data_IF_509857518703
#
_entry.id   IF_509857518703
#
_cell.length_a   1.000
_cell.length_b   1.000
_cell.length_c   1.000
_cell.angle_alpha   90.00
_cell.angle_beta   90.00
_cell.angle_gamma   90.00
#
_symmetry.space_group_name_H-M   'P 1'
#
loop_
_entity.id
_entity.type
_entity.pdbx_description
1 polymer ?
#
# COMPACT_ATOMS: atom_id res chain seq x y z
N UNK A 1 -4.69 -5.71 -8.36
CA UNK A 1 -4.34 -5.25 -8.96
C UNK A 1 -4.50 -3.35 -9.35
N UNK A 2 -3.68 -2.68 -8.93
CA UNK A 2 -4.25 -1.28 -9.81
C UNK A 2 -3.86 -1.32 -10.96
N UNK A 3 -5.00 -0.88 -12.43
CA UNK A 3 -4.53 -0.59 -13.13
C UNK A 3 -4.16 1.20 -13.64
N UNK A 4 -3.46 1.42 -14.58
CA UNK A 4 -3.32 2.53 -14.91
C UNK A 4 -2.60 3.43 -13.78
N UNK A 5 -1.99 3.11 -12.81
CA UNK A 5 -1.29 3.95 -11.83
C UNK A 5 -0.12 4.55 -12.11
N UNK A 6 -0.24 5.72 -12.00
CA UNK A 6 1.31 6.20 -13.29
C UNK A 6 2.56 6.43 -11.92
N UNK A 7 3.37 6.47 -12.01
CA UNK A 7 4.87 6.20 -11.46
C UNK A 7 4.80 7.22 -10.15
N UNK A 8 4.59 8.75 -11.00
CA UNK A 8 3.88 10.17 -10.28
C UNK A 8 3.00 9.90 -9.18
N UNK A 9 1.79 9.02 -9.63
CA UNK A 9 1.29 9.01 -8.62
C UNK A 9 1.17 7.91 -7.39
N UNK A 10 1.99 6.96 -7.95
CA UNK A 10 2.52 5.61 -7.16
C UNK A 10 3.88 6.57 -5.79
N UNK A 11 4.91 7.57 -6.22
CA UNK A 11 6.02 7.99 -5.24
C UNK A 11 4.69 9.42 -4.65
N UNK A 12 3.94 9.51 -4.68
CA UNK A 12 2.78 10.81 -3.93
C UNK A 12 1.95 9.84 -2.81
N UNK A 13 1.78 8.41 -3.39
CA UNK A 13 1.78 7.37 -2.11
C UNK A 13 2.84 6.82 -1.41
N UNK A 14 3.85 7.11 -1.26
CA UNK A 14 4.94 7.22 -1.04
C UNK A 14 5.51 5.63 -1.19
N UNK A 15 5.10 5.13 -2.64
CA UNK A 15 5.50 3.16 -2.71
C UNK A 15 6.83 3.50 -3.36
N UNK A 16 7.66 2.65 -3.07
CA UNK A 16 8.84 2.49 -4.02
C UNK A 16 8.98 1.79 -5.53
N UNK A 17 9.62 3.10 -6.31
CA UNK A 17 9.87 2.30 -7.89
C UNK A 17 11.25 1.60 -7.89
N UNK A 18 11.37 0.31 -8.95
CA UNK A 18 11.75 -0.57 -9.09
C UNK A 18 11.93 -1.06 -10.64
N UNK A 19 13.58 -0.98 -11.15
CA UNK A 19 13.91 -1.07 -12.18
C UNK A 19 13.88 -2.56 -12.48
N UNK A 20 12.84 -2.73 -13.99
CA UNK A 20 13.11 -4.19 -14.35
C UNK A 20 13.93 -4.83 -14.67
N UNK A 21 14.53 -6.56 -13.92
CA UNK A 21 15.55 -7.37 -14.01
C UNK A 21 15.44 -8.20 -15.63
N UNK A 22 13.97 -8.04 -16.18
CA UNK A 22 14.14 -8.67 -17.67
C UNK A 22 13.02 -9.82 -17.15
N UNK A 23 13.40 -11.14 -17.43
CA UNK A 23 12.12 -11.90 -17.67
C UNK A 23 12.29 -12.53 -15.71
N UNK A 24 11.23 -12.87 -15.38
CA UNK A 24 10.69 -13.09 -14.06
C UNK A 24 10.26 -14.77 -14.29
N UNK A 25 10.70 -15.36 -12.79
CA UNK A 25 10.33 -17.13 -13.31
C UNK A 25 9.03 -17.65 -13.84
N UNK A 26 8.06 -16.67 -13.97
CA UNK A 26 7.11 -16.89 -14.41
C UNK A 26 6.64 -16.55 -16.03
N UNK A 27 8.10 -16.42 -16.78
CA UNK A 27 8.30 -15.88 -18.13
C UNK A 27 7.40 -14.52 -18.42
N UNK A 28 7.30 -13.57 -17.69
CA UNK A 28 6.40 -12.51 -17.83
C UNK A 28 7.67 -11.25 -17.74
N UNK A 29 7.79 -10.79 -18.72
CA UNK A 29 8.89 -9.35 -19.34
C UNK A 29 8.26 -8.13 -17.94
N UNK A 30 9.32 -8.05 -17.17
CA UNK A 30 9.47 -7.02 -16.14
C UNK A 30 9.29 -5.19 -17.08
N UNK A 31 7.93 -4.68 -16.98
CA UNK A 31 8.68 -2.72 -17.48
C UNK A 31 9.86 -2.39 -16.94
N UNK A 32 10.47 -1.60 -17.47
CA UNK A 32 11.43 -1.00 -17.44
C UNK A 32 11.32 0.05 -15.90
N UNK A 33 10.14 0.07 -15.45
CA UNK A 33 10.29 0.75 -14.28
C UNK A 33 8.89 0.85 -13.85
N UNK A 34 8.95 -0.12 -12.49
CA UNK A 34 7.25 0.06 -11.73
C UNK A 34 7.28 0.39 -10.21
N UNK A 35 5.73 0.46 -10.24
CA UNK A 35 5.53 0.67 -8.35
C UNK A 35 6.01 -1.01 -7.82
N UNK A 36 6.34 -0.65 -6.59
CA UNK A 36 6.30 -2.10 -5.65
C UNK A 36 4.95 -1.87 -4.51
N UNK A 37 4.26 -2.85 -4.18
CA UNK A 37 3.30 -2.64 -3.71
C UNK A 37 3.02 -2.33 -2.55
N UNK A 38 1.64 -1.98 -1.96
CA UNK A 38 1.39 -1.17 -1.11
C UNK A 38 -0.02 -1.33 -0.82
N UNK A 39 -0.11 -1.66 0.78
CA UNK A 39 -1.69 -1.93 0.99
C UNK A 39 -2.13 -0.30 1.58
N UNK A 40 -3.14 0.10 1.50
CA UNK A 40 -3.74 0.86 2.06
C UNK A 40 -5.08 0.63 2.74
N UNK A 41 -6.20 1.10 3.73
CA UNK A 41 -7.30 1.33 4.22
C UNK A 41 -7.64 2.43 4.08
N UNK A 42 -8.34 3.02 3.39
CA UNK A 42 -9.20 4.85 3.41
C UNK A 42 -10.64 4.59 3.49
N UNK A 43 -10.71 5.73 4.51
CA UNK A 43 -12.60 5.62 4.70
C UNK A 43 -13.27 6.71 3.80
N UNK A 44 -14.63 6.52 3.66
CA UNK A 44 -14.87 6.95 3.07
C UNK A 44 -15.12 8.70 2.53
N UNK A 45 -14.72 9.36 3.89
CA UNK A 45 -14.01 10.73 4.29
C UNK A 45 -12.88 11.09 3.27
N UNK A 46 -12.48 10.13 2.88
CA UNK A 46 -10.86 10.26 2.41
C UNK A 46 -9.84 10.23 3.58
N UNK A 47 -9.92 9.76 4.64
CA UNK A 47 -8.95 9.84 5.71
C UNK A 47 -8.49 8.41 5.47
N UNK A 48 -6.66 8.68 5.66
CA UNK A 48 -5.81 7.53 5.98
C UNK A 48 -6.35 6.53 6.61
N UNK A 49 -6.52 5.58 6.97
CA UNK A 49 -6.94 4.27 8.73
C UNK A 49 -5.22 3.84 8.43
N UNK A 50 -5.10 3.18 7.07
CA UNK A 50 -4.01 2.14 7.31
C UNK A 50 -3.05 2.23 6.26
N UNK A 51 -1.09 2.30 6.19
CA UNK A 51 -0.83 1.85 5.37
C UNK A 51 0.53 0.95 5.47
N UNK A 52 0.73 -0.16 4.70
CA UNK A 52 1.45 -0.82 4.85
C UNK A 52 2.35 -0.50 3.19
N UNK A 53 3.55 -0.58 3.09
CA UNK A 53 4.22 -0.06 1.83
C UNK A 53 5.78 -0.78 1.98
N UNK A 54 6.12 -1.38 1.11
CA UNK A 54 7.07 -2.28 0.75
C UNK A 54 8.10 -2.26 -0.24
N UNK A 55 9.44 -2.70 -0.23
CA UNK A 55 10.48 -2.34 -1.16
C UNK A 55 10.18 -4.04 -1.76
N UNK A 56 9.98 -4.78 -0.77
CA UNK A 56 10.17 -6.03 -1.21
C UNK A 56 8.45 -6.67 -1.50
N UNK A 57 8.42 -7.81 -3.04
CA UNK A 57 7.43 -7.96 -3.22
C UNK A 57 6.22 -8.92 -2.33
N UNK A 58 6.94 -9.29 -1.67
CA UNK A 58 6.69 -10.73 -0.61
C UNK A 58 6.67 -10.17 0.86
N UNK A 59 6.15 -11.04 1.50
CA UNK A 59 5.33 -11.06 2.95
C UNK A 59 4.53 -9.44 3.46
N UNK A 60 3.39 -9.27 2.33
CA UNK A 60 1.86 -8.30 2.08
C UNK A 60 1.11 -8.87 3.45
N UNK A 61 0.59 -7.90 4.05
CA UNK A 61 -0.46 -8.09 5.25
C UNK A 61 -1.03 -9.19 4.62
N UNK A 62 -1.28 -10.01 5.40
CA UNK A 62 -2.33 -10.69 5.01
C UNK A 62 -4.19 -10.14 5.68
N UNK A 63 -4.70 -10.63 4.75
CA UNK A 63 -6.21 -9.83 4.14
C UNK A 63 -6.92 -10.24 5.30
N UNK A 64 -6.80 -11.67 5.85
CA UNK A 64 -7.53 -11.89 7.18
C UNK A 64 -7.46 -11.52 8.48
N UNK A 65 -6.47 -10.81 8.94
CA UNK A 65 -6.38 -10.42 9.52
C UNK A 65 -6.21 -8.49 9.43
N UNK A 66 -6.19 -8.47 8.70
CA UNK A 66 -6.34 -6.82 8.09
C UNK A 66 -8.73 -6.84 7.98
N UNK A 67 -8.86 -8.00 7.47
CA UNK A 67 -10.45 -7.77 7.72
C UNK A 67 -11.12 -7.91 9.35
N UNK A 68 -10.46 -8.58 10.23
CA UNK A 68 -11.00 -8.85 11.33
C UNK A 68 -10.40 -7.47 12.64
N UNK A 69 -9.03 -6.75 12.01
CA UNK A 69 -8.56 -5.57 12.05
C UNK A 69 -9.82 -4.46 12.13
N UNK A 70 -10.40 -4.50 10.86
CA UNK A 70 -11.69 -3.23 10.03
C UNK A 70 -12.66 -3.86 11.11
N UNK A 71 -13.17 -5.02 11.56
CA UNK A 71 -14.13 -5.20 12.13
C UNK A 71 -14.22 -4.62 13.49
N UNK A 72 -13.59 -4.81 14.43
CA UNK A 72 -12.99 -4.40 15.66
C UNK A 72 -12.90 -2.73 15.77
N UNK A 73 -12.34 -2.05 14.79
CA UNK A 73 -12.15 -0.85 14.24
C UNK A 73 -13.61 -0.40 13.96
N UNK A 74 -14.25 -0.57 13.57
CA UNK A 74 -15.52 -0.29 13.27
C UNK A 74 -16.42 -0.49 14.31
N UNK A 75 -16.91 -1.28 15.21
CA UNK A 75 -17.44 -2.30 16.27
C UNK A 75 -16.67 -0.86 17.60
N UNK A 76 -15.79 -0.14 17.84
CA UNK A 76 -14.84 0.41 18.51
C UNK A 76 -14.84 1.88 18.41
N UNK A 77 -15.86 1.90 17.34
CA UNK A 77 -15.30 3.72 16.71
C UNK A 77 -13.58 4.14 16.97
N UNK A 78 -12.72 2.94 16.29
CA UNK A 78 -11.41 3.61 16.75
C UNK A 78 -10.53 4.31 15.41
N UNK A 79 -10.32 5.57 16.25
CA UNK A 79 -9.51 6.42 15.56
C UNK A 79 -8.26 6.09 14.71
N UNK A 80 -8.08 6.53 13.69
CA UNK A 80 -6.99 6.35 12.74
C UNK A 80 -5.97 6.98 14.04
N UNK A 81 -4.65 6.50 12.90
CA UNK A 81 -3.62 6.77 14.30
C UNK A 81 -2.20 7.64 12.86
N UNK A 82 -1.67 8.53 13.65
CA UNK A 82 -0.36 9.38 12.50
C UNK A 82 -0.66 10.68 12.47
N UNK A 83 -2.20 11.20 12.90
CA UNK A 83 -2.10 12.26 12.76
C UNK A 83 -1.72 13.47 13.17
N UNK A 84 -0.68 13.54 13.91
CA UNK A 84 -0.07 14.79 15.11
C UNK A 84 1.02 15.27 13.29
N UNK A 85 0.71 16.35 13.37
CA UNK A 85 1.14 17.47 12.85
C UNK A 85 1.73 18.79 13.39
N UNK A 86 2.14 18.74 14.65
CA UNK A 86 3.17 19.76 15.40
C UNK A 86 4.56 19.27 15.17
N UNK A 87 5.59 20.08 15.25
CA UNK A 87 6.63 19.99 15.16
C UNK A 87 7.22 18.77 16.39
N UNK A 88 8.42 18.14 15.96
CA UNK A 88 8.81 16.72 16.33
C UNK A 88 10.28 16.88 17.13
#
# INVERSE_FOLDING_TARGET
FAYDLSLRSARQWGLYISAGRGKTSIGIEEPELFSEPGVFLVRPDGTLYYGAVQTMPFARPQFQDLLAAVDFALAKDYPARGEHTAPV
#
